data_IF_140081258685
#
_entry.id   IF_140081258685
#
_cell.length_a   1.000
_cell.length_b   1.000
_cell.length_c   1.000
_cell.angle_alpha   90.00
_cell.angle_beta   90.00
_cell.angle_gamma   90.00
#
_symmetry.space_group_name_H-M   'P 1'
#
loop_
_entity.id
_entity.type
_entity.pdbx_description
1 polymer ?
#
# COMPACT_ATOMS: atom_id res chain seq x y z
N UNK A 1 15.83 5.80 18.89
CA UNK A 1 15.32 5.43 17.39
C UNK A 1 16.81 5.79 16.89
N UNK A 2 16.81 4.39 16.17
CA UNK A 2 18.21 4.85 15.33
C UNK A 2 18.14 5.90 14.18
N UNK A 3 19.03 6.58 13.78
CA UNK A 3 19.10 7.56 13.43
C UNK A 3 19.81 7.63 11.66
N UNK A 4 20.72 6.27 12.01
CA UNK A 4 21.41 5.48 10.65
C UNK A 4 20.66 4.10 10.30
N UNK A 5 19.49 3.88 10.65
CA UNK A 5 18.64 2.90 10.61
C UNK A 5 17.98 2.83 9.36
N UNK A 6 18.24 1.64 8.92
CA UNK A 6 16.95 2.16 7.05
C UNK A 6 15.66 0.97 8.11
N UNK A 7 14.22 1.81 8.11
CA UNK A 7 13.08 1.49 8.43
C UNK A 7 12.67 0.59 7.21
N UNK A 8 11.90 -0.70 7.86
CA UNK A 8 11.64 -1.57 7.25
C UNK A 8 10.16 -1.91 6.96
N UNK A 9 9.59 -0.80 7.57
CA UNK A 9 8.31 -0.32 7.79
C UNK A 9 8.07 1.01 7.10
N UNK A 10 6.76 0.91 6.06
CA UNK A 10 6.02 2.07 5.44
C UNK A 10 5.41 2.91 6.31
N UNK A 11 6.22 4.08 6.12
CA UNK A 11 5.36 5.23 7.30
C UNK A 11 4.43 5.63 6.68
N UNK A 12 2.92 5.94 7.49
CA UNK A 12 2.02 6.34 6.83
C UNK A 12 1.64 7.38 7.70
N UNK A 13 0.42 8.07 7.67
CA UNK A 13 -0.28 9.34 7.91
C UNK A 13 0.58 10.69 7.40
N UNK A 14 0.16 12.00 8.10
CA UNK A 14 0.22 13.21 7.52
C UNK A 14 1.44 13.31 7.02
N UNK A 15 2.82 13.18 7.33
CA UNK A 15 3.76 13.26 7.07
C UNK A 15 5.00 11.80 6.77
N UNK A 16 4.33 11.14 6.39
CA UNK A 16 4.72 9.17 6.45
C UNK A 16 5.02 9.23 4.95
N UNK A 17 4.37 9.73 4.29
CA UNK A 17 4.88 9.59 2.83
C UNK A 17 5.85 9.84 2.15
N UNK A 18 6.44 11.20 2.74
CA UNK A 18 7.74 11.94 2.78
C UNK A 18 8.69 10.74 3.16
N UNK A 19 8.85 10.15 3.73
CA UNK A 19 9.99 9.47 4.28
C UNK A 19 10.24 7.82 3.91
N UNK A 20 9.15 7.48 2.66
CA UNK A 20 9.49 6.27 2.23
C UNK A 20 10.34 6.13 1.23
N UNK A 21 11.20 6.72 0.81
CA UNK A 21 12.45 6.59 0.22
C UNK A 21 13.78 5.72 0.19
N UNK A 22 13.58 5.62 -1.48
CA UNK A 22 14.39 4.23 -2.18
C UNK A 22 15.38 4.79 -2.70
N UNK A 23 16.68 4.07 -3.14
CA UNK A 23 17.53 4.35 -3.76
C UNK A 23 17.33 3.64 -5.24
N UNK A 24 17.11 4.40 -6.56
CA UNK A 24 17.00 3.78 -7.67
C UNK A 24 17.69 4.61 -8.84
N UNK A 25 19.01 3.61 -8.99
CA UNK A 25 20.17 3.55 -9.74
C UNK A 25 19.94 3.99 -11.00
N UNK A 26 18.64 3.66 -11.50
CA UNK A 26 17.45 3.90 -13.07
C UNK A 26 17.44 4.91 -13.19
N UNK A 27 17.39 5.99 -12.21
CA UNK A 27 16.91 7.65 -12.67
C UNK A 27 18.50 8.31 -13.33
N UNK A 28 17.84 8.29 -14.54
CA UNK A 28 18.55 9.10 -15.56
C UNK A 28 18.09 10.53 -15.85
N UNK A 29 17.08 11.55 -15.72
CA UNK A 29 16.46 12.58 -15.96
C UNK A 29 16.55 13.16 -14.23
N UNK A 30 17.14 14.45 -14.50
CA UNK A 30 17.52 15.28 -13.20
C UNK A 30 16.36 16.45 -13.32
N UNK A 31 16.04 16.32 -14.42
CA UNK A 31 15.01 17.49 -15.09
C UNK A 31 14.36 18.01 -13.76
N UNK A 32 14.32 19.36 -12.94
CA UNK A 32 13.27 19.88 -11.69
C UNK A 32 11.80 19.98 -12.56
N UNK A 33 11.02 19.00 -12.37
CA UNK A 33 9.56 19.29 -12.60
C UNK A 33 8.98 20.46 -11.50
N UNK A 34 9.50 20.60 -10.22
CA UNK A 34 8.59 22.15 -9.46
C UNK A 34 9.44 23.12 -10.09
N UNK A 35 8.54 24.21 -9.66
CA UNK A 35 9.25 25.48 -9.84
C UNK A 35 10.30 25.99 -8.14
N UNK A 36 10.40 24.67 -7.54
CA UNK A 36 11.71 25.50 -6.02
C UNK A 36 12.87 25.15 -6.28
N UNK A 37 13.57 26.47 -5.97
CA UNK A 37 14.98 26.79 -6.36
C UNK A 37 16.17 26.35 -5.47
N UNK A 38 16.56 25.24 -5.36
CA UNK A 38 17.41 24.39 -4.54
C UNK A 38 18.51 23.61 -5.70
N UNK A 39 19.29 22.79 -4.34
CA UNK A 39 19.96 21.76 -5.81
C UNK A 39 19.26 20.62 -5.83
N UNK A 40 19.33 19.85 -6.96
CA UNK A 40 18.73 19.26 -7.44
C UNK A 40 19.40 17.72 -6.95
N UNK A 41 18.61 16.50 -6.50
CA UNK A 41 19.00 15.52 -5.82
C UNK A 41 19.70 14.50 -6.73
N UNK A 42 21.19 14.44 -7.08
CA UNK A 42 22.27 13.70 -7.70
C UNK A 42 22.11 12.22 -6.98
N UNK A 43 21.50 12.09 -5.83
CA UNK A 43 22.33 10.53 -4.90
C UNK A 43 20.88 9.70 -5.32
N UNK A 44 20.30 9.58 -6.84
CA UNK A 44 19.37 9.10 -6.99
C UNK A 44 18.12 8.46 -5.92
N UNK A 45 18.01 9.13 -4.52
CA UNK A 45 16.92 8.88 -3.80
C UNK A 45 15.71 9.14 -4.53
N UNK A 46 14.47 8.89 -4.47
CA UNK A 46 13.06 9.04 -4.60
C UNK A 46 11.86 8.80 -3.63
N UNK A 47 11.36 9.24 -3.57
CA UNK A 47 9.72 8.45 -2.76
C UNK A 47 9.25 7.15 -3.83
N UNK A 48 8.93 6.23 -2.94
CA UNK A 48 7.98 5.01 -3.62
C UNK A 48 6.68 5.94 -4.39
N UNK A 49 6.58 5.44 -5.03
CA UNK A 49 5.67 5.78 -6.17
C UNK A 49 3.96 5.32 -5.76
N UNK A 50 2.44 5.80 -5.95
CA UNK A 50 1.94 4.92 -5.77
C UNK A 50 1.67 3.38 -6.19
N UNK A 51 1.90 3.63 -7.21
CA UNK A 51 2.01 2.21 -7.76
C UNK A 51 2.81 1.06 -6.80
N UNK A 52 3.83 1.38 -6.28
CA UNK A 52 4.95 0.77 -5.49
C UNK A 52 3.77 0.52 -4.16
N UNK A 53 3.33 1.48 -3.77
CA UNK A 53 2.51 1.18 -1.93
C UNK A 53 1.49 0.13 -2.58
N UNK A 54 0.41 0.20 -3.89
CA UNK A 54 -0.25 -0.63 -3.91
C UNK A 54 0.05 -2.02 -3.96
N UNK A 55 1.42 -2.42 -4.53
CA UNK A 55 1.91 -3.89 -5.10
C UNK A 55 2.23 -3.67 -3.33
N UNK A 56 2.91 -3.40 -2.19
CA UNK A 56 3.36 -3.14 -1.30
C UNK A 56 2.06 -4.14 -0.26
N UNK A 57 0.92 -3.18 -0.68
CA UNK A 57 -0.27 -3.73 0.07
C UNK A 57 -0.88 -4.77 -0.35
N UNK A 58 -0.10 -5.64 -1.32
CA UNK A 58 -0.92 -6.79 -2.39
C UNK A 58 -1.90 -6.47 -3.33
N UNK A 59 -2.27 -5.45 -3.97
CA UNK A 59 -2.81 -5.38 -4.94
C UNK A 59 -2.93 -5.78 -6.35
N UNK A 60 -3.54 -6.26 -7.21
CA UNK A 60 -3.24 -6.74 -8.36
C UNK A 60 -2.51 -5.10 -9.45
N UNK A 61 -1.92 -5.67 -10.29
CA UNK A 61 -1.06 -4.72 -11.24
C UNK A 61 -2.34 -3.86 -11.77
N UNK A 62 -3.09 -4.54 -12.15
CA UNK A 62 -4.25 -4.13 -13.01
C UNK A 62 -5.47 -3.51 -12.05
N UNK A 63 -4.64 -2.86 -10.76
CA UNK A 63 -5.72 -2.38 -9.97
C UNK A 63 -5.69 -0.69 -10.70
N UNK A 64 -7.35 0.06 -10.52
CA UNK A 64 -7.00 0.94 -11.22
C UNK A 64 -6.58 2.36 -10.18
N UNK A 65 -5.76 3.47 -10.41
CA UNK A 65 -5.28 4.41 -9.22
C UNK A 65 -6.24 5.70 -9.69
N UNK A 66 -7.84 5.88 -9.93
CA UNK A 66 -8.13 7.26 -10.32
C UNK A 66 -8.37 8.51 -9.77
N UNK A 67 -7.28 8.41 -8.62
CA UNK A 67 -7.41 9.79 -7.69
C UNK A 67 -5.82 10.20 -8.01
N UNK A 68 -5.44 11.63 -7.78
CA UNK A 68 -3.73 12.11 -7.26
C UNK A 68 -2.91 11.11 -6.59
N UNK A 69 -1.86 11.14 -6.99
CA UNK A 69 -1.13 10.46 -5.79
C UNK A 69 -0.86 11.00 -4.48
N UNK A 70 -1.25 11.77 -3.87
CA UNK A 70 -2.02 12.70 -2.96
C UNK A 70 -2.77 11.67 -2.11
N UNK A 71 -3.57 11.92 -2.46
CA UNK A 71 -5.02 11.06 -1.84
C UNK A 71 -4.41 9.47 -2.51
N UNK A 72 -3.97 8.95 -3.47
CA UNK A 72 -3.50 7.10 -3.45
C UNK A 72 -2.70 7.29 -2.07
N UNK A 73 -1.36 7.76 -1.79
CA UNK A 73 -0.88 7.39 -0.79
C UNK A 73 -1.43 7.38 0.77
N UNK A 74 -2.69 8.14 0.74
CA UNK A 74 -3.44 8.38 1.82
C UNK A 74 -4.56 7.33 2.10
N UNK A 75 -4.87 6.62 0.47
CA UNK A 75 -6.11 5.44 0.17
C UNK A 75 -4.90 4.08 0.74
N UNK A 76 -4.23 4.14 0.34
CA UNK A 76 -3.27 3.01 0.45
C UNK A 76 -2.64 2.76 1.89
N UNK A 77 -2.21 4.01 2.47
CA UNK A 77 -1.77 3.75 4.07
C UNK A 77 -2.95 3.28 4.97
N UNK A 78 -3.85 3.76 4.53
CA UNK A 78 -5.24 3.82 5.43
C UNK A 78 -5.81 2.31 5.15
N UNK A 79 -5.24 1.36 4.43
CA UNK A 79 -6.00 0.39 3.47
C UNK A 79 -5.63 -0.91 4.18
N UNK A 80 -6.38 -2.01 4.16
CA UNK A 80 -5.35 -3.26 4.75
C UNK A 80 -5.07 -4.16 3.53
N UNK A 81 -4.16 -4.71 3.96
CA UNK A 81 -3.31 -5.37 3.05
C UNK A 81 -3.81 -6.75 2.58
N UNK A 82 -4.13 -7.12 1.28
CA UNK A 82 -5.40 -7.75 0.00
C UNK A 82 -4.97 -8.97 0.72
N UNK A 83 -4.00 -9.77 0.94
CA UNK A 83 -4.30 -11.06 1.35
C UNK A 83 -4.58 -11.26 3.09
N UNK A 84 -4.46 -10.59 3.69
CA UNK A 84 -5.09 -10.13 5.52
C UNK A 84 -6.65 -10.55 5.06
N UNK A 85 -7.07 -9.24 4.02
CA UNK A 85 -8.91 -9.32 3.61
C UNK A 85 -8.76 -10.41 3.28
N UNK A 86 -8.45 -11.66 2.36
CA UNK A 86 -8.81 -12.64 1.31
C UNK A 86 -9.14 -13.24 2.26
N UNK A 87 -7.61 -13.86 3.43
CA UNK A 87 -7.65 -14.92 4.28
C UNK A 87 -9.12 -14.84 5.49
N UNK A 88 -8.87 -13.80 6.02
CA UNK A 88 -10.70 -12.97 6.59
C UNK A 88 -11.50 -13.72 5.51
N UNK A 89 -11.97 -13.60 4.52
CA UNK A 89 -13.48 -13.75 3.96
C UNK A 89 -13.50 -15.24 3.60
N UNK A 90 -12.42 -15.95 3.62
CA UNK A 90 -12.79 -17.17 3.33
C UNK A 90 -13.28 -18.01 5.30
N UNK A 91 -12.61 -17.52 6.31
CA UNK A 91 -12.78 -17.96 7.46
C UNK A 91 -14.31 -17.79 7.45
N UNK A 92 -14.65 -16.45 7.23
CA UNK A 92 -16.57 -15.72 7.23
C UNK A 92 -17.07 -16.88 6.31
N UNK A 93 -16.71 -17.12 5.13
CA UNK A 93 -17.72 -17.87 4.34
C UNK A 93 -18.09 -19.54 4.85
N UNK A 94 -16.47 -19.93 5.46
CA UNK A 94 -16.69 -21.05 6.19
C UNK A 94 -17.11 -21.28 7.41
N UNK A 95 -17.36 -19.95 7.98
CA UNK A 95 -18.78 -19.88 9.00
C UNK A 95 -20.23 -19.94 8.64
N UNK A 96 -20.50 -18.97 7.29
CA UNK A 96 -21.36 -19.17 6.98
C UNK A 96 -22.04 -20.13 6.19
N UNK A 97 -21.38 -20.92 5.65
CA UNK A 97 -21.91 -22.33 5.36
C UNK A 97 -22.06 -22.89 6.45
N UNK A 98 -21.37 -23.40 7.48
CA UNK A 98 -21.37 -23.96 8.74
C UNK A 98 -23.02 -23.95 9.04
N UNK A 99 -23.45 -22.25 9.13
CA UNK A 99 -24.26 -22.19 9.93
C UNK A 99 -25.33 -22.40 9.03
N UNK A 100 -25.38 -22.16 7.38
CA UNK A 100 -26.52 -22.65 6.91
C UNK A 100 -26.71 -23.82 7.24
N UNK A 101 -26.00 -25.26 7.16
CA UNK A 101 -26.14 -26.53 7.03
C UNK A 101 -26.73 -26.74 8.35
N UNK A 102 -26.45 -25.95 9.53
CA UNK A 102 -27.27 -25.88 10.77
C UNK A 102 -28.95 -25.98 10.75
N UNK A 103 -28.86 -25.15 10.41
CA UNK A 103 -30.39 -24.42 9.83
C UNK A 103 -31.18 -25.38 8.95
N UNK A 104 -30.88 -25.89 7.88
CA UNK A 104 -30.87 -26.87 6.99
C UNK A 104 -31.25 -28.33 7.95
N UNK A 105 -30.37 -28.63 8.92
CA UNK A 105 -30.56 -30.26 9.65
C UNK A 105 -31.83 -29.64 10.58
N UNK A 106 -31.96 -28.45 11.00
CA UNK A 106 -33.15 -28.29 12.16
C UNK A 106 -34.57 -28.22 11.47
N UNK A 107 -34.80 -27.68 10.06
CA UNK A 107 -35.54 -27.59 9.41
C UNK A 107 -36.13 -29.19 9.18
N UNK A 108 -35.08 -30.20 8.56
CA UNK A 108 -35.45 -31.35 8.27
C UNK A 108 -35.87 -32.05 9.41
N UNK A 109 -35.57 -32.19 10.43
CA UNK A 109 -36.08 -32.77 11.86
C UNK A 109 -37.97 -32.46 12.50
#
# INVERSE_FOLDING_TARGET
LDKKGISNTLLVGGMGRERNLIYDNRLTDFTPVTNIKGEINREYIRRLTPREWARLQGFPNTYKIPVSDAQAYKQFGNSVCVPVIHAIAIEMIKMLDMQAEKIIEKVSA
#
